data_IF_985563665532
#
_entry.id   IF_985563665532
#
_cell.length_a   1.000
_cell.length_b   1.000
_cell.length_c   1.000
_cell.angle_alpha   90.00
_cell.angle_beta   90.00
_cell.angle_gamma   90.00
#
_symmetry.space_group_name_H-M   'P 1'
#
loop_
_entity.id
_entity.type
_entity.pdbx_description
1 polymer ?
#
# COMPACT_ATOMS: atom_id res chain seq x y z
N UNK A 1 -15.51 115.62 36.31
CA UNK A 1 -16.68 114.71 36.32
C UNK A 1 -16.88 114.92 34.39
N UNK A 2 -16.84 113.85 33.99
CA UNK A 2 -17.39 112.50 32.97
C UNK A 2 -16.47 112.28 32.99
N UNK A 3 -16.31 110.53 33.40
CA UNK A 3 -15.65 108.96 32.86
C UNK A 3 -16.52 108.86 31.42
N UNK A 4 -15.92 108.98 30.64
CA UNK A 4 -16.44 108.02 29.19
C UNK A 4 -15.25 106.38 29.60
N UNK A 5 -16.02 105.50 29.51
CA UNK A 5 -15.41 104.41 29.33
C UNK A 5 -14.32 104.29 28.17
N UNK A 6 -13.22 103.91 28.63
CA UNK A 6 -12.21 103.74 27.70
C UNK A 6 -12.25 101.90 27.65
N UNK A 7 -12.84 101.69 26.61
CA UNK A 7 -12.36 100.15 26.16
C UNK A 7 -11.22 100.59 24.87
N UNK A 8 -9.86 100.40 25.80
CA UNK A 8 -8.40 100.65 25.26
C UNK A 8 -8.55 99.26 24.94
N UNK A 9 -8.51 99.24 23.17
CA UNK A 9 -7.54 98.15 22.10
C UNK A 9 -8.57 97.67 21.18
N UNK A 10 -8.54 97.59 20.08
CA UNK A 10 -8.47 97.25 18.98
C UNK A 10 -9.03 95.47 19.44
N UNK A 11 -10.58 95.01 19.22
CA UNK A 11 -10.68 93.25 19.59
C UNK A 11 -9.92 92.65 18.30
N UNK A 12 -9.03 92.33 18.89
CA UNK A 12 -7.89 91.47 18.31
C UNK A 12 -8.33 90.14 17.55
N UNK A 13 -9.72 90.02 17.72
CA UNK A 13 -10.38 88.39 17.29
C UNK A 13 -9.47 87.68 18.32
N UNK A 14 -10.31 86.51 18.35
CA UNK A 14 -9.96 85.49 18.86
C UNK A 14 -8.64 84.38 18.61
N UNK A 15 -7.87 85.12 18.05
CA UNK A 15 -6.71 84.74 17.93
C UNK A 15 -5.68 83.70 18.24
N UNK A 16 -5.88 84.09 19.76
CA UNK A 16 -5.63 82.67 20.98
C UNK A 16 -6.07 81.50 20.66
N UNK A 17 -7.52 81.67 20.81
CA UNK A 17 -8.54 80.37 20.27
C UNK A 17 -8.25 79.92 18.63
N UNK A 18 -7.99 80.43 18.23
CA UNK A 18 -7.25 79.77 16.69
C UNK A 18 -6.09 79.45 16.67
N UNK A 19 -5.48 79.83 17.19
CA UNK A 19 -3.85 78.78 17.33
C UNK A 19 -4.43 77.36 18.10
N UNK A 20 -4.96 77.45 19.23
CA UNK A 20 -5.53 76.02 19.83
C UNK A 20 -5.99 75.39 18.75
N UNK A 21 -7.00 75.79 18.04
CA UNK A 21 -7.89 75.05 17.22
C UNK A 21 -6.57 74.38 15.81
N UNK A 22 -5.96 75.56 15.46
CA UNK A 22 -5.00 75.00 14.55
C UNK A 22 -4.42 73.83 15.13
N UNK A 23 -3.44 73.90 16.58
CA UNK A 23 -2.79 73.18 17.23
C UNK A 23 -3.54 71.71 17.18
N UNK A 24 -4.85 71.78 17.08
CA UNK A 24 -5.89 70.28 17.38
C UNK A 24 -5.61 69.93 16.37
N UNK A 25 -6.23 70.40 14.90
CA UNK A 25 -6.10 69.97 13.92
C UNK A 25 -4.58 69.11 12.99
N UNK A 26 -3.73 69.99 13.70
CA UNK A 26 -2.05 69.58 13.11
C UNK A 26 -2.11 68.38 14.50
N UNK A 27 -2.61 67.94 15.26
CA UNK A 27 -2.52 66.70 16.23
C UNK A 27 -3.34 65.49 15.53
N UNK A 28 -4.34 66.08 15.10
CA UNK A 28 -5.75 65.17 14.35
C UNK A 28 -5.23 64.62 13.23
N UNK A 29 -4.68 65.50 12.46
CA UNK A 29 -3.93 65.45 11.26
C UNK A 29 -2.44 64.50 11.52
N UNK A 30 -1.73 64.64 12.31
CA UNK A 30 -0.86 63.68 12.82
C UNK A 30 -1.33 61.91 13.24
N UNK A 31 -2.22 62.48 14.25
CA UNK A 31 -2.97 60.89 14.58
C UNK A 31 -3.58 59.63 13.34
N UNK A 32 -4.17 60.27 12.43
CA UNK A 32 -4.72 60.16 10.69
C UNK A 32 -3.62 59.38 10.09
N UNK A 33 -2.43 60.47 9.67
CA UNK A 33 -1.12 60.00 9.69
C UNK A 33 -0.33 58.83 10.30
N UNK A 34 -0.27 58.73 11.35
CA UNK A 34 0.30 57.39 11.98
C UNK A 34 -0.70 56.27 11.98
N UNK A 35 -1.91 56.93 11.59
CA UNK A 35 -3.17 55.73 11.86
C UNK A 35 -3.08 54.64 10.27
N UNK A 36 -2.78 55.44 9.21
CA UNK A 36 -3.01 55.32 7.79
C UNK A 36 -1.45 54.04 7.86
N UNK A 37 -0.65 54.92 8.36
CA UNK A 37 0.40 54.25 8.39
C UNK A 37 0.90 52.79 8.97
N UNK A 38 0.33 53.12 10.25
CA UNK A 38 0.60 51.29 11.03
C UNK A 38 -0.66 50.40 10.72
N UNK A 39 -2.03 51.00 9.74
CA UNK A 39 -3.09 49.96 9.06
C UNK A 39 -1.96 49.74 8.16
N UNK A 40 -2.13 50.48 7.14
CA UNK A 40 -0.97 49.64 5.74
C UNK A 40 0.39 48.61 6.46
N UNK A 41 1.08 49.31 7.48
CA UNK A 41 1.84 47.75 7.51
C UNK A 41 1.15 46.79 8.20
N UNK A 42 0.23 46.77 9.02
CA UNK A 42 -0.67 45.83 9.72
C UNK A 42 -1.15 45.06 8.25
N UNK A 43 -2.00 45.36 7.01
CA UNK A 43 -2.78 44.75 6.83
C UNK A 43 -1.46 44.19 5.26
N UNK A 44 -0.60 44.94 5.00
CA UNK A 44 0.52 44.29 4.05
C UNK A 44 1.39 43.03 5.18
N UNK A 45 1.00 43.19 6.63
CA UNK A 45 1.84 41.94 7.23
C UNK A 45 1.20 40.62 6.93
N UNK A 46 -0.19 40.61 8.00
CA UNK A 46 -1.45 40.06 7.45
C UNK A 46 -1.54 39.23 6.08
N UNK A 47 -1.50 39.95 5.06
CA UNK A 47 -1.29 39.35 3.66
C UNK A 47 -0.23 38.68 3.33
N UNK A 48 0.64 39.28 3.66
CA UNK A 48 1.82 38.42 3.49
C UNK A 48 1.84 36.81 4.47
N UNK A 49 0.95 36.94 5.50
CA UNK A 49 1.77 35.63 6.58
C UNK A 49 0.33 34.93 5.79
N UNK A 50 -0.94 35.36 5.25
CA UNK A 50 -1.99 34.80 4.83
C UNK A 50 -1.30 34.17 3.98
N UNK A 51 -0.47 34.92 2.39
CA UNK A 51 -0.12 34.04 1.04
C UNK A 51 0.70 32.86 1.46
N UNK A 52 1.68 33.14 2.41
CA UNK A 52 2.54 31.89 2.54
C UNK A 52 1.83 30.79 3.99
N UNK A 53 1.35 30.67 4.74
CA UNK A 53 0.22 29.91 4.87
C UNK A 53 -0.35 29.53 3.98
N UNK A 54 -1.40 29.99 2.89
CA UNK A 54 -2.41 29.12 1.73
C UNK A 54 -1.29 28.57 1.15
N UNK A 55 -0.33 29.37 0.64
CA UNK A 55 0.52 28.01 -0.26
C UNK A 55 1.52 27.11 0.41
N UNK A 56 2.03 27.39 1.72
CA UNK A 56 2.21 25.97 2.59
C UNK A 56 1.19 24.69 2.37
N UNK A 57 -0.50 25.47 2.95
CA UNK A 57 -1.23 24.91 3.14
C UNK A 57 -1.51 23.95 1.97
N UNK A 58 -2.02 24.17 1.01
CA UNK A 58 -2.40 23.97 -0.16
C UNK A 58 -1.24 22.83 -0.70
N UNK A 59 0.26 23.17 -0.26
CA UNK A 59 1.24 21.97 -0.44
C UNK A 59 0.96 20.90 -0.01
N UNK A 60 1.31 20.65 1.52
CA UNK A 60 0.95 20.12 2.40
C UNK A 60 -0.42 19.16 2.27
N UNK A 61 -1.59 19.85 1.81
CA UNK A 61 -3.05 19.32 2.06
C UNK A 61 -2.20 18.04 0.45
N UNK A 62 -2.17 18.85 -0.54
CA UNK A 62 -1.85 18.03 -2.09
C UNK A 62 -0.95 16.80 -1.59
N UNK A 63 0.30 16.84 -0.92
CA UNK A 63 1.22 16.33 -0.39
C UNK A 63 0.34 15.08 0.56
N UNK A 64 -0.51 15.12 1.43
CA UNK A 64 -0.79 14.03 2.19
C UNK A 64 -1.91 13.56 1.28
N UNK A 65 -2.78 14.11 0.28
CA UNK A 65 -3.90 13.21 -0.36
C UNK A 65 -3.24 12.30 -1.48
N UNK A 66 -1.88 12.59 -2.10
CA UNK A 66 -0.95 12.20 -2.46
C UNK A 66 -0.79 10.42 -2.07
N UNK A 67 -0.03 11.17 -0.90
CA UNK A 67 0.35 9.78 0.46
C UNK A 67 -0.90 8.95 0.89
N UNK A 68 -2.06 9.37 0.72
CA UNK A 68 -3.15 8.97 1.30
C UNK A 68 -3.60 7.59 -0.26
N UNK A 69 -3.64 8.17 -1.36
CA UNK A 69 -3.72 7.66 -2.36
C UNK A 69 -3.16 6.22 -2.85
N UNK A 70 -1.69 6.98 -2.61
CA UNK A 70 -0.50 5.90 -2.70
C UNK A 70 -0.43 4.98 -1.85
N UNK A 71 -0.83 5.04 -0.67
CA UNK A 71 -0.95 4.05 0.47
C UNK A 71 -1.89 3.15 0.45
N UNK A 72 -2.89 3.40 0.16
CA UNK A 72 -4.34 2.86 -0.76
C UNK A 72 -4.15 1.74 -1.69
N UNK A 73 -3.17 2.34 -2.98
CA UNK A 73 -2.87 2.09 -3.77
C UNK A 73 -2.22 0.55 -3.31
N UNK A 74 -0.78 0.33 -2.01
CA UNK A 74 0.03 -0.43 -1.96
C UNK A 74 -0.88 -1.15 -0.95
N UNK A 75 -1.79 -1.12 -0.36
CA UNK A 75 -2.33 -1.88 0.71
C UNK A 75 -3.35 -2.52 0.08
N UNK A 76 -3.94 -2.28 -0.97
CA UNK A 76 -4.56 -3.32 -2.38
C UNK A 76 -3.74 -4.16 -3.19
N UNK A 77 -2.64 -3.48 -3.00
CA UNK A 77 -1.70 -4.57 -3.95
C UNK A 77 -1.20 -5.40 -2.86
N UNK A 78 -1.04 -5.48 -1.81
CA UNK A 78 -0.84 -6.02 -0.96
C UNK A 78 -1.59 -6.99 -0.07
N UNK A 79 -2.63 -6.92 -0.08
CA UNK A 79 -3.67 -7.51 -0.19
C UNK A 79 -4.32 -8.95 -1.35
N UNK A 80 -4.15 -8.29 -2.41
CA UNK A 80 -4.07 -9.47 -3.22
C UNK A 80 -2.97 -10.13 -3.62
N UNK A 81 -1.72 -10.03 -3.00
CA UNK A 81 -0.48 -10.78 -3.50
C UNK A 81 -0.78 -11.69 -2.01
N UNK A 82 -1.56 -11.39 -0.63
CA UNK A 82 -1.47 -12.03 -0.01
C UNK A 82 -2.18 -13.25 -0.16
N UNK A 83 -3.37 -12.78 -0.78
CA UNK A 83 -4.47 -13.73 -0.98
C UNK A 83 -3.75 -14.69 -2.23
N UNK A 84 -2.66 -14.22 -3.08
CA UNK A 84 -2.73 -14.96 -4.09
C UNK A 84 -1.66 -15.97 -3.51
N UNK A 85 -0.94 -15.92 -2.44
CA UNK A 85 0.44 -16.41 -2.11
C UNK A 85 0.00 -17.37 -0.86
N UNK A 86 -1.11 -17.08 -0.68
CA UNK A 86 -1.83 -18.05 1.10
C UNK A 86 -2.59 -19.18 -0.17
N UNK A 87 -3.21 -18.80 -1.87
CA UNK A 87 -3.81 -19.81 -2.68
C UNK A 87 -2.57 -20.77 -2.88
N UNK A 88 -1.38 -20.16 -3.19
CA UNK A 88 -0.69 -21.06 -3.44
C UNK A 88 -0.07 -21.99 -2.60
N UNK A 89 0.68 -21.45 -1.90
CA UNK A 89 0.75 -21.98 -0.55
C UNK A 89 -0.18 -23.54 -0.58
N UNK A 90 -1.36 -23.15 -0.28
CA UNK A 90 -2.56 -23.77 -0.04
C UNK A 90 -2.48 -25.44 -1.37
N UNK A 91 -2.46 -25.11 -2.31
CA UNK A 91 -1.89 -25.44 -3.65
C UNK A 91 -0.62 -26.61 -3.25
N UNK A 92 0.03 -25.62 -3.02
CA UNK A 92 1.39 -26.42 -3.04
C UNK A 92 1.64 -27.42 -1.84
N UNK A 93 0.77 -27.39 -0.61
CA UNK A 93 0.87 -28.22 0.45
C UNK A 93 -0.24 -29.62 0.06
N UNK A 94 -1.00 -29.15 -0.83
CA UNK A 94 -2.19 -30.13 -1.29
C UNK A 94 -1.51 -31.28 -2.21
N UNK A 95 -0.34 -30.36 -2.96
CA UNK A 95 0.54 -31.70 -3.45
C UNK A 95 1.78 -31.97 -2.99
N UNK A 96 2.04 -31.79 -2.08
CA UNK A 96 3.11 -32.37 -1.54
C UNK A 96 2.40 -33.18 -0.20
N UNK A 97 1.21 -33.03 -0.26
CA UNK A 97 0.67 -34.48 0.88
C UNK A 97 0.18 -35.49 -0.08
N UNK A 98 -0.04 -34.87 -1.57
CA UNK A 98 -0.73 -36.31 -2.17
C UNK A 98 1.05 -36.88 -2.88
N UNK A 99 1.79 -36.02 -3.15
CA UNK A 99 2.92 -36.54 -3.49
C UNK A 99 3.68 -37.80 -1.98
N UNK A 100 3.07 -37.13 -0.58
CA UNK A 100 3.42 -37.94 0.15
C UNK A 100 2.80 -39.53 0.44
N UNK A 101 1.80 -39.29 0.23
CA UNK A 101 0.51 -40.43 0.39
C UNK A 101 1.29 -41.69 -1.15
N UNK A 102 1.24 -40.83 -1.83
CA UNK A 102 1.57 -41.62 -3.04
C UNK A 102 2.81 -42.59 -2.95
N UNK A 103 4.13 -42.47 -2.42
CA UNK A 103 5.19 -42.53 -1.96
C UNK A 103 5.15 -43.61 -0.59
N UNK A 104 4.28 -43.59 0.38
CA UNK A 104 3.67 -44.42 0.80
C UNK A 104 2.90 -45.54 0.46
N UNK A 105 1.78 -45.42 -0.79
CA UNK A 105 1.55 -46.40 -1.44
C UNK A 105 2.40 -47.53 -2.07
N UNK A 106 3.54 -46.67 -2.64
CA UNK A 106 4.51 -47.16 -3.54
C UNK A 106 5.56 -48.31 -2.51
N UNK A 107 5.87 -47.53 -1.15
CA UNK A 107 6.76 -48.22 -0.84
C UNK A 107 6.93 -49.77 -0.53
N UNK A 108 5.24 -50.04 -0.51
CA UNK A 108 5.55 -51.87 0.29
C UNK A 108 5.56 -52.43 -1.53
N UNK A 109 5.17 -51.77 -2.40
CA UNK A 109 5.55 -52.59 -3.89
C UNK A 109 6.73 -52.17 -4.64
N UNK A 110 7.74 -51.30 -3.89
CA UNK A 110 8.70 -51.18 -4.88
C UNK A 110 9.78 -51.33 -3.56
N UNK A 111 9.84 -51.64 -2.19
CA UNK A 111 11.04 -51.61 -1.22
C UNK A 111 10.67 -53.13 -0.73
N UNK A 112 9.22 -53.16 0.50
CA UNK A 112 9.26 -54.59 0.85
C UNK A 112 8.32 -55.25 0.28
N UNK A 113 8.85 -56.00 -0.87
CA UNK A 113 8.04 -56.82 -1.69
C UNK A 113 8.37 -58.28 -1.21
N UNK A 114 8.70 -58.20 0.07
CA UNK A 114 8.80 -59.64 1.29
C UNK A 114 9.31 -60.52 0.12
N UNK A 115 9.97 -60.53 -0.74
CA UNK A 115 10.85 -61.26 -1.77
C UNK A 115 11.93 -60.75 -2.27
N UNK A 116 13.37 -62.20 -1.63
CA UNK A 116 14.65 -61.64 -2.23
C UNK A 116 14.44 -61.29 -4.08
N UNK A 117 15.18 -60.57 -5.01
CA UNK A 117 15.64 -61.00 -5.87
C UNK A 117 15.65 -62.22 -6.97
N UNK A 118 16.66 -62.72 -6.08
CA UNK A 118 16.45 -64.19 -6.34
C UNK A 118 15.49 -65.41 -6.04
N UNK A 119 14.77 -65.16 -5.19
CA UNK A 119 13.32 -65.64 -4.99
C UNK A 119 12.44 -65.35 -5.82
N UNK A 120 12.26 -64.00 -6.26
CA UNK A 120 11.51 -63.73 -7.33
C UNK A 120 11.51 -64.44 -8.93
N UNK A 121 12.89 -64.05 -8.74
CA UNK A 121 13.87 -65.08 -10.12
C UNK A 121 13.37 -66.44 -10.56
N UNK A 122 13.64 -67.40 -9.14
CA UNK A 122 13.36 -68.39 -9.24
C UNK A 122 11.77 -68.79 -9.41
N UNK A 123 10.89 -68.27 -8.46
CA UNK A 123 9.35 -68.37 -8.45
C UNK A 123 9.37 -67.73 -10.36
N UNK A 124 9.38 -66.77 -10.56
CA UNK A 124 9.61 -66.95 -12.72
C UNK A 124 9.60 -67.92 -13.37
N UNK A 125 10.99 -68.65 -12.99
CA UNK A 125 10.95 -69.38 -13.45
C UNK A 125 10.50 -70.87 -13.48
N UNK A 126 10.30 -71.39 -12.18
CA UNK A 126 9.14 -72.22 -11.48
C UNK A 126 7.58 -71.75 -12.90
N UNK A 127 7.32 -71.02 -12.71
CA UNK A 127 5.99 -70.06 -13.39
C UNK A 127 6.03 -70.74 -14.98
N UNK A 128 7.09 -70.25 -15.47
CA UNK A 128 7.80 -70.21 -16.78
C UNK A 128 7.84 -71.90 -17.30
N UNK A 129 7.98 -72.63 -16.47
CA UNK A 129 8.27 -74.02 -16.79
C UNK A 129 6.84 -74.94 -16.71
N UNK A 130 5.98 -74.31 -15.55
CA UNK A 130 4.71 -74.58 -15.45
C UNK A 130 3.75 -74.41 -16.60
N UNK A 131 4.15 -73.07 -16.91
CA UNK A 131 3.32 -72.51 -18.34
C UNK A 131 3.93 -73.41 -19.80
N UNK A 132 4.83 -73.57 -19.88
CA UNK A 132 5.20 -74.81 -20.80
C UNK A 132 4.90 -75.90 -20.66
N UNK A 133 4.72 -76.61 -19.58
CA UNK A 133 4.32 -77.69 -19.21
C UNK A 133 2.36 -77.77 -19.61
N UNK A 134 2.31 -76.50 -19.28
CA UNK A 134 0.37 -76.62 -19.69
C UNK A 134 0.37 -76.37 -20.94
N UNK A 135 1.45 -75.44 -21.84
CA UNK A 135 1.14 -75.41 -23.10
C UNK A 135 1.45 -76.16 -24.03
N UNK A 136 2.48 -77.10 -23.55
CA UNK A 136 1.92 -78.30 -24.08
C UNK A 136 1.15 -79.70 -24.05
N UNK A 137 0.16 -79.81 -23.09
CA UNK A 137 -0.90 -80.50 -22.79
C UNK A 137 -2.32 -80.03 -23.44
N UNK A 138 -1.70 -78.91 -23.60
CA UNK A 138 -3.04 -77.91 -24.53
C UNK A 138 -2.80 -77.80 -25.94
N UNK A 139 -1.61 -78.45 -26.38
CA UNK A 139 -1.82 -79.12 -27.31
C UNK A 139 -1.89 -80.35 -28.42
N UNK A 140 -3.44 -80.72 -28.77
CA UNK A 140 -3.89 -81.62 -29.56
C UNK A 140 -3.42 -81.88 -30.73
N UNK A 141 -2.76 -80.74 -31.29
CA UNK A 141 -2.60 -80.82 -32.91
C UNK A 141 -1.87 -80.45 -33.03
N UNK A 142 -0.63 -80.73 -31.86
CA UNK A 142 1.32 -80.89 -32.04
C UNK A 142 2.18 -79.47 -32.70
N UNK A 143 1.23 -78.43 -32.79
CA UNK A 143 1.45 -77.08 -33.70
C UNK A 143 2.63 -76.18 -32.75
N UNK A 144 2.80 -76.63 -31.80
CA UNK A 144 3.63 -76.00 -30.72
C UNK A 144 5.00 -76.69 -30.53
N UNK A 145 6.29 -75.90 -31.57
CA UNK A 145 7.19 -76.56 -32.02
C UNK A 145 8.40 -76.81 -30.77
N UNK A 146 8.50 -76.14 -29.43
CA UNK A 146 9.27 -75.83 -28.58
C UNK A 146 7.97 -77.30 -27.14
N UNK A 147 7.26 -77.73 -27.75
CA UNK A 147 6.98 -79.09 -27.05
C UNK A 147 7.58 -80.23 -27.48
N UNK A 148 8.03 -80.57 -28.42
CA UNK A 148 8.79 -81.70 -28.62
C UNK A 148 7.68 -83.26 -29.25
N UNK A 149 8.04 -83.15 -30.67
CA UNK A 149 6.63 -83.82 -30.95
C UNK A 149 6.60 -85.13 -30.63
N UNK A 150 5.01 -84.91 -30.16
CA UNK A 150 5.38 -86.29 -28.77
C UNK A 150 3.82 -87.30 -29.19
N UNK A 151 3.95 -88.03 -30.50
CA UNK A 151 3.52 -89.61 -30.72
C UNK A 151 4.46 -90.44 -31.49
#
# INVERSE_FOLDING_TARGET
>A
ETSGPGFSGAYRGGQESATGIIGMLEVIKSDFDRTVRMTELAENQAHADFVEFDRTSRSDIKGKETTVELSQQDLRATNSAIDRKMGDLTTSQGLLDDALKTIEDLKPMCIDTGMSYTERVGKRAEEIAALKTALCQLDPNDVEAECGGGR
#
